data_IF_544201047699
#
_entry.id   IF_544201047699
#
_cell.length_a   1.000
_cell.length_b   1.000
_cell.length_c   1.000
_cell.angle_alpha   90.00
_cell.angle_beta   90.00
_cell.angle_gamma   90.00
#
_symmetry.space_group_name_H-M   'P 1'
#
loop_
_entity.id
_entity.type
_entity.pdbx_description
1 polymer ?
#
# COMPACT_ATOMS: atom_id res chain seq x y z
N UNK A 1 30.54 -69.14 -15.57
CA UNK A 1 30.26 -68.19 -14.10
C UNK A 1 30.85 -66.85 -14.35
N UNK A 2 29.73 -66.28 -14.95
CA UNK A 2 30.34 -64.44 -15.39
C UNK A 2 29.71 -63.92 -13.72
N UNK A 3 30.40 -63.30 -12.96
CA UNK A 3 29.57 -61.83 -12.18
C UNK A 3 29.59 -60.98 -12.50
N UNK A 4 28.46 -60.61 -12.91
CA UNK A 4 28.21 -59.35 -13.19
C UNK A 4 28.15 -58.18 -11.76
N UNK A 5 28.53 -56.98 -11.89
CA UNK A 5 29.00 -56.09 -10.98
C UNK A 5 28.11 -54.98 -11.30
N UNK A 6 27.28 -54.58 -10.50
CA UNK A 6 26.73 -53.72 -10.51
C UNK A 6 26.82 -52.88 -10.28
N UNK A 7 27.25 -51.87 -10.53
CA UNK A 7 27.64 -50.41 -9.69
C UNK A 7 26.31 -49.16 -9.60
N UNK A 8 25.99 -49.10 -8.26
CA UNK A 8 24.95 -48.05 -7.81
C UNK A 8 25.77 -46.90 -8.06
N UNK A 9 25.23 -46.09 -9.37
CA UNK A 9 25.47 -44.53 -9.07
C UNK A 9 24.23 -43.90 -7.94
N UNK A 10 25.18 -43.14 -7.02
CA UNK A 10 24.66 -42.52 -6.46
C UNK A 10 24.65 -41.28 -7.05
N UNK A 11 23.85 -40.80 -7.07
CA UNK A 11 23.51 -38.84 -7.51
C UNK A 11 23.03 -38.59 -6.16
N UNK A 12 24.03 -37.65 -6.13
CA UNK A 12 23.61 -36.48 -5.37
C UNK A 12 23.10 -35.45 -5.87
N UNK A 13 21.95 -35.34 -5.50
CA UNK A 13 21.25 -33.98 -5.75
C UNK A 13 21.67 -33.05 -4.81
N UNK A 14 22.67 -32.32 -5.32
CA UNK A 14 22.59 -30.85 -4.59
C UNK A 14 21.85 -30.01 -5.04
N UNK A 15 20.71 -29.84 -4.23
CA UNK A 15 19.56 -28.85 -4.12
C UNK A 15 20.25 -27.23 -3.55
N UNK A 16 20.56 -27.03 -5.07
CA UNK A 16 21.14 -25.32 -5.05
C UNK A 16 20.00 -24.65 -4.31
N UNK A 17 20.28 -24.46 -3.21
CA UNK A 17 19.16 -23.21 -2.33
C UNK A 17 19.73 -22.20 -3.92
N UNK A 18 18.31 -21.56 -4.48
CA UNK A 18 18.35 -20.60 -5.21
C UNK A 18 18.48 -19.49 -4.41
N UNK A 19 19.62 -18.91 -4.42
CA UNK A 19 19.60 -17.80 -3.75
C UNK A 19 18.87 -16.41 -4.43
N UNK A 20 17.91 -15.87 -4.26
CA UNK A 20 16.97 -15.30 -4.45
C UNK A 20 17.92 -13.53 -5.02
N UNK A 21 18.13 -13.27 -6.10
CA UNK A 21 19.20 -12.40 -7.34
C UNK A 21 19.10 -11.40 -6.65
N UNK A 22 20.27 -10.51 -5.83
CA UNK A 22 19.99 -9.16 -4.72
C UNK A 22 19.54 -8.27 -5.69
N UNK A 23 18.86 -7.05 -5.59
CA UNK A 23 18.45 -6.14 -6.08
C UNK A 23 20.17 -4.98 -6.39
N UNK A 24 20.44 -4.98 -6.89
CA UNK A 24 21.79 -4.06 -7.19
C UNK A 24 21.19 -2.47 -7.19
N UNK A 25 21.69 -1.47 -6.61
CA UNK A 25 21.17 -0.40 -6.32
C UNK A 25 22.57 0.66 -6.09
N UNK A 26 22.11 1.73 -6.35
CA UNK A 26 23.50 2.94 -5.85
C UNK A 26 22.51 4.23 -5.37
N UNK A 27 22.77 4.66 -4.35
CA UNK A 27 22.00 5.91 -3.48
C UNK A 27 23.07 7.00 -3.13
N UNK A 28 21.99 8.25 -3.67
CA UNK A 28 23.04 9.73 -3.35
C UNK A 28 21.93 10.35 -2.82
N UNK A 29 22.47 11.58 -2.47
CA UNK A 29 21.45 13.10 -2.11
C UNK A 29 21.93 13.86 -2.89
N UNK A 30 20.92 14.77 -3.54
CA UNK A 30 21.15 16.38 -3.80
C UNK A 30 21.61 17.03 -2.93
N UNK A 31 22.54 18.37 -3.29
CA UNK A 31 22.38 18.95 -2.68
C UNK A 31 20.86 20.25 -1.97
N UNK A 32 20.37 20.05 -2.79
CA UNK A 32 19.01 20.63 -2.53
C UNK A 32 17.95 19.35 -1.29
N UNK A 33 18.31 18.45 -1.11
CA UNK A 33 17.96 17.20 -0.19
C UNK A 33 17.12 16.01 -0.79
N UNK A 34 17.00 16.10 -1.96
CA UNK A 34 16.24 15.09 -2.50
C UNK A 34 17.28 13.83 -2.67
N UNK A 35 16.64 12.68 -2.44
CA UNK A 35 17.46 11.70 -2.17
C UNK A 35 16.97 10.59 -3.78
N UNK A 36 18.21 10.63 -4.60
CA UNK A 36 18.20 9.70 -5.67
C UNK A 36 18.61 8.33 -5.51
N UNK A 37 17.86 6.89 -6.12
CA UNK A 37 18.14 5.54 -6.29
C UNK A 37 18.11 5.60 -7.87
N UNK A 38 19.56 4.43 -7.82
CA UNK A 38 19.55 4.55 -9.21
C UNK A 38 19.78 2.36 -9.51
N UNK A 39 19.05 1.85 -10.03
CA UNK A 39 19.02 0.50 -10.47
C UNK A 39 19.07 0.38 -11.90
N UNK A 40 20.34 -0.29 -12.03
CA UNK A 40 20.17 -0.37 -13.72
C UNK A 40 19.98 -2.18 -13.62
N UNK A 41 18.80 -2.41 -14.68
CA UNK A 41 19.08 -4.02 -15.17
C UNK A 41 18.96 -3.40 -16.61
N UNK A 42 19.61 -4.11 -17.86
CA UNK A 42 19.23 -3.89 -19.04
C UNK A 42 18.74 -4.80 -19.70
N UNK A 43 18.01 -5.82 -18.58
CA UNK A 43 17.02 -7.38 -19.44
C UNK A 43 15.80 -6.95 -19.96
N UNK A 44 15.46 -5.47 -20.30
CA UNK A 44 14.54 -4.90 -21.10
C UNK A 44 14.58 -3.40 -21.55
N UNK A 45 14.43 -3.13 -22.73
CA UNK A 45 15.02 -1.77 -23.34
C UNK A 45 14.03 -0.69 -23.14
N UNK A 46 13.68 -0.68 -21.94
CA UNK A 46 12.94 0.91 -20.79
C UNK A 46 13.53 0.71 -19.56
N UNK A 47 13.28 2.06 -19.38
CA UNK A 47 13.20 2.70 -18.26
C UNK A 47 12.43 2.85 -17.48
N UNK A 48 12.28 3.43 -15.75
CA UNK A 48 11.26 4.07 -15.21
C UNK A 48 11.99 5.08 -14.36
N UNK A 49 10.94 6.69 -14.46
CA UNK A 49 11.54 7.47 -13.48
C UNK A 49 10.11 7.37 -12.27
N UNK A 50 10.66 7.74 -11.91
CA UNK A 50 9.51 8.12 -10.50
C UNK A 50 9.89 8.72 -8.84
N UNK A 51 8.58 9.35 -8.81
CA UNK A 51 9.15 10.27 -7.46
C UNK A 51 7.85 9.55 -6.49
N UNK A 52 8.40 9.73 -5.25
CA UNK A 52 7.55 9.34 -4.16
C UNK A 52 7.69 10.35 -2.99
N UNK A 53 6.46 11.24 -3.39
CA UNK A 53 6.30 12.37 -2.11
C UNK A 53 5.86 11.64 -0.61
N UNK A 54 7.04 11.72 0.40
CA UNK A 54 6.28 12.03 1.89
C UNK A 54 5.22 12.96 2.50
N UNK A 55 4.50 12.64 1.67
CA UNK A 55 2.80 13.01 1.69
C UNK A 55 1.56 12.66 1.48
N UNK A 56 0.72 11.84 2.28
CA UNK A 56 -0.33 11.46 1.72
C UNK A 56 -1.38 12.16 2.62
N UNK A 57 -2.82 11.44 2.63
CA UNK A 57 -4.38 11.55 3.67
C UNK A 57 -3.71 12.34 4.69
N UNK A 58 -2.23 11.80 5.69
CA UNK A 58 -2.40 12.15 7.38
C UNK A 58 -1.61 13.37 7.20
N UNK A 59 -1.26 13.70 6.49
CA UNK A 59 -0.58 15.31 6.79
C UNK A 59 -1.90 16.45 6.29
N UNK A 60 -3.02 16.12 6.05
CA UNK A 60 -4.22 17.02 6.05
C UNK A 60 -4.60 17.20 7.32
N UNK A 61 -5.16 18.33 7.09
CA UNK A 61 -6.19 19.05 8.20
C UNK A 61 -7.61 18.30 8.46
N UNK A 62 -7.74 18.22 9.62
CA UNK A 62 -9.79 17.54 9.60
C UNK A 62 -10.72 18.08 9.05
N UNK A 63 -10.14 19.44 9.00
CA UNK A 63 -11.62 20.45 7.98
C UNK A 63 -10.99 20.46 6.78
N UNK A 64 -10.15 20.25 6.08
CA UNK A 64 -9.73 19.96 4.89
C UNK A 64 -8.48 18.70 4.21
N UNK A 65 -9.88 17.50 4.28
CA UNK A 65 -9.65 16.31 3.52
C UNK A 65 -9.73 15.64 2.34
N UNK A 66 -8.92 15.02 1.62
CA UNK A 66 -8.37 14.82 0.25
C UNK A 66 -7.82 15.53 -0.32
N UNK A 67 -6.91 16.52 -0.22
CA UNK A 67 -5.77 16.98 -0.96
C UNK A 67 -4.69 16.77 -1.29
N UNK A 68 -4.45 15.09 -0.35
CA UNK A 68 -3.14 14.23 -1.17
C UNK A 68 -3.79 13.33 -2.20
N UNK A 69 -4.98 13.23 -2.41
CA UNK A 69 -5.13 12.42 -3.50
C UNK A 69 -5.59 13.43 -4.80
N UNK A 70 -5.87 14.71 -4.03
CA UNK A 70 -6.61 15.25 -5.19
C UNK A 70 -5.41 16.37 -5.75
N UNK A 71 -4.25 16.50 -5.43
CA UNK A 71 -3.00 16.78 -5.63
C UNK A 71 -2.76 15.76 -7.01
N UNK A 72 -2.28 14.14 -6.38
CA UNK A 72 -2.72 13.03 -7.68
C UNK A 72 -3.06 13.59 -8.85
N UNK A 73 -3.96 14.17 -9.03
CA UNK A 73 -4.95 14.49 -10.07
C UNK A 73 -4.54 15.80 -10.71
N UNK A 74 -4.11 16.75 -9.59
CA UNK A 74 -3.77 18.43 -10.35
C UNK A 74 -2.37 17.96 -11.19
N UNK A 75 -1.82 17.17 -10.40
CA UNK A 75 -0.23 17.38 -10.97
C UNK A 75 -0.08 16.81 -12.42
N UNK A 76 -1.19 16.30 -13.00
CA UNK A 76 -1.79 15.93 -14.07
C UNK A 76 -1.76 17.61 -15.07
N UNK A 77 -2.51 18.03 -14.41
CA UNK A 77 -3.30 19.15 -15.31
C UNK A 77 -2.06 20.38 -16.17
N UNK A 78 -0.51 19.93 -15.66
CA UNK A 78 0.09 21.04 -16.87
C UNK A 78 1.17 21.56 -15.89
N UNK A 79 2.37 21.83 -16.80
CA UNK A 79 3.46 22.61 -15.67
C UNK A 79 3.26 24.15 -16.52
N UNK A 80 3.96 25.06 -16.31
CA UNK A 80 4.94 26.54 -16.64
C UNK A 80 5.21 25.70 -18.82
N UNK A 81 5.68 24.74 -18.72
CA UNK A 81 6.66 24.43 -19.99
C UNK A 81 5.39 23.37 -20.42
N UNK A 82 4.63 22.53 -20.67
CA UNK A 82 3.67 21.22 -20.65
C UNK A 82 2.37 21.68 -20.84
N UNK A 83 1.56 22.11 -21.75
CA UNK A 83 0.56 22.89 -21.59
C UNK A 83 -0.42 21.93 -20.72
N UNK A 84 -1.47 22.18 -20.33
CA UNK A 84 -3.26 21.16 -19.47
C UNK A 84 -3.07 20.32 -20.92
N UNK A 85 -3.91 19.17 -20.25
CA UNK A 85 -3.74 18.38 -21.60
C UNK A 85 -2.88 17.66 -21.82
N UNK A 86 -1.52 17.80 -22.61
CA UNK A 86 -0.41 17.33 -23.01
C UNK A 86 0.12 16.32 -22.36
N UNK A 87 -0.34 16.42 -20.89
CA UNK A 87 1.03 15.50 -20.30
C UNK A 87 0.77 13.85 -20.74
N UNK A 88 -0.33 13.62 -20.99
CA UNK A 88 -0.75 12.04 -21.33
C UNK A 88 -0.49 11.79 -22.90
N UNK A 89 -0.41 12.81 -23.67
CA UNK A 89 -0.41 12.84 -24.93
C UNK A 89 1.12 12.91 -25.23
N UNK A 90 2.08 13.44 -24.40
CA UNK A 90 3.57 13.61 -24.81
C UNK A 90 3.93 11.80 -24.11
N UNK A 91 3.49 11.38 -23.13
CA UNK A 91 4.11 10.23 -23.07
C UNK A 91 3.62 9.03 -23.82
N UNK A 92 2.31 9.35 -23.88
CA UNK A 92 1.81 8.05 -25.52
C UNK A 92 2.22 8.65 -26.96
N UNK A 93 2.70 9.85 -27.32
CA UNK A 93 3.50 9.71 -28.17
C UNK A 93 5.23 9.29 -28.58
N UNK A 94 5.69 9.24 -27.55
CA UNK A 94 6.85 8.53 -26.85
C UNK A 94 7.29 7.29 -26.75
N UNK A 95 5.99 6.46 -26.87
CA UNK A 95 5.98 5.11 -26.29
C UNK A 95 6.11 4.60 -25.12
N UNK A 96 5.55 5.87 -23.94
CA UNK A 96 5.61 5.58 -22.84
C UNK A 96 3.94 5.00 -22.23
N UNK A 97 4.23 4.91 -20.86
CA UNK A 97 3.17 4.67 -19.91
C UNK A 97 3.14 5.92 -18.41
N UNK A 98 2.09 5.95 -17.88
CA UNK A 98 2.37 6.46 -16.80
C UNK A 98 1.19 6.30 -15.84
N UNK A 99 1.19 6.64 -14.27
CA UNK A 99 -0.08 6.25 -13.36
C UNK A 99 0.65 7.18 -12.22
N UNK A 100 -0.34 7.47 -11.22
CA UNK A 100 0.22 7.56 -10.04
C UNK A 100 -0.71 6.97 -8.75
N UNK A 101 -0.68 7.08 -7.54
CA UNK A 101 -1.35 6.39 -7.20
C UNK A 101 -0.99 7.11 -5.13
N UNK A 102 -2.35 7.52 -4.34
CA UNK A 102 -1.77 7.99 -3.04
C UNK A 102 -2.51 7.22 -2.11
N UNK A 103 -1.39 7.10 -1.04
CA UNK A 103 -2.18 6.68 0.40
C UNK A 103 -2.38 7.44 1.44
N UNK A 104 -2.40 6.78 2.65
CA UNK A 104 -2.36 7.62 4.12
C UNK A 104 -0.58 8.38 3.69
N UNK A 105 0.17 7.70 3.98
CA UNK A 105 1.06 8.40 4.48
C UNK A 105 2.33 8.56 2.85
N UNK A 106 2.14 8.49 1.81
CA UNK A 106 2.68 9.15 0.53
C UNK A 106 1.84 8.98 -0.92
N UNK A 107 2.22 10.18 -1.58
CA UNK A 107 1.43 10.01 -3.29
C UNK A 107 2.94 9.83 -4.24
N UNK A 108 2.63 9.02 -5.01
CA UNK A 108 3.42 8.40 -5.92
C UNK A 108 2.97 8.46 -7.58
N UNK A 109 3.87 8.96 -8.42
CA UNK A 109 4.44 9.16 -9.83
C UNK A 109 5.22 8.64 -9.93
N UNK A 110 5.05 8.17 -11.44
CA UNK A 110 5.66 7.45 -12.48
C UNK A 110 5.44 7.51 -13.93
N UNK A 111 6.71 7.42 -14.83
CA UNK A 111 6.64 7.26 -15.79
C UNK A 111 7.75 6.12 -16.37
N UNK A 112 6.89 5.21 -17.26
CA UNK A 112 7.48 4.00 -17.62
C UNK A 112 8.17 4.59 -19.60
N UNK A 113 9.34 4.66 -20.07
CA UNK A 113 9.30 4.79 -21.42
C UNK A 113 10.70 3.70 -21.79
N UNK A 114 10.67 3.92 -23.48
CA UNK A 114 11.97 2.83 -24.08
C UNK A 114 12.94 3.88 -23.24
N UNK A 115 13.98 3.15 -22.97
CA UNK A 115 15.29 3.61 -23.10
C UNK A 115 15.95 4.77 -22.92
N UNK A 116 15.87 4.75 -24.59
CA UNK A 116 16.26 6.23 -25.34
C UNK A 116 15.35 7.55 -25.13
N UNK A 117 14.57 7.25 -24.27
CA UNK A 117 13.44 8.67 -23.67
C UNK A 117 13.51 8.64 -22.10
N UNK A 118 14.65 8.46 -21.74
CA UNK A 118 14.66 8.31 -19.69
C UNK A 118 15.01 10.06 -19.82
N UNK A 119 15.60 10.69 -20.73
CA UNK A 119 16.09 12.53 -20.71
C UNK A 119 14.26 12.84 -20.49
N UNK A 120 13.13 12.18 -21.42
CA UNK A 120 12.29 13.15 -21.65
C UNK A 120 11.34 12.84 -20.08
N UNK A 121 11.83 11.83 -19.50
CA UNK A 121 11.06 10.82 -18.51
C UNK A 121 11.16 12.07 -17.15
N UNK A 122 12.74 12.15 -17.00
CA UNK A 122 13.37 12.99 -15.79
C UNK A 122 12.90 14.49 -16.26
N UNK A 123 13.40 14.75 -17.37
CA UNK A 123 12.48 16.27 -16.83
C UNK A 123 11.07 16.36 -17.34
N UNK A 124 9.62 15.72 -17.45
CA UNK A 124 8.69 15.72 -17.27
C UNK A 124 8.17 15.82 -15.37
N UNK A 125 8.92 14.85 -14.78
CA UNK A 125 8.98 14.72 -13.62
C UNK A 125 9.74 16.25 -12.93
N UNK A 126 10.56 16.14 -13.11
CA UNK A 126 11.67 17.58 -12.42
C UNK A 126 10.30 18.73 -12.90
N UNK A 127 9.55 19.13 -14.19
CA UNK A 127 8.51 20.22 -14.34
C UNK A 127 7.41 20.04 -13.60
N UNK A 128 7.17 18.64 -13.08
CA UNK A 128 5.95 18.76 -11.95
C UNK A 128 6.17 18.93 -10.81
N UNK A 129 7.37 18.71 -10.48
CA UNK A 129 7.78 19.05 -9.13
C UNK A 129 8.01 20.66 -8.82
N UNK A 130 8.55 21.80 -9.91
CA UNK A 130 9.20 22.84 -10.04
C UNK A 130 8.10 23.41 -10.31
N UNK A 131 7.38 23.61 -11.54
CA UNK A 131 7.15 24.82 -11.92
C UNK A 131 5.18 23.68 -12.32
N UNK A 132 4.58 23.51 -11.63
CA UNK A 132 3.12 22.95 -11.47
C UNK A 132 2.28 23.57 -11.72
N UNK A 133 0.97 23.92 -12.61
CA UNK A 133 0.60 24.95 -12.48
C UNK A 133 -1.10 24.80 -11.82
N UNK A 134 -0.97 25.67 -10.36
CA UNK A 134 -2.11 25.28 -9.50
C UNK A 134 -2.99 26.73 -9.76
N UNK A 135 -4.12 26.50 -10.33
CA UNK A 135 -4.75 27.74 -10.92
C UNK A 135 -6.17 27.30 -10.95
N UNK A 136 -7.08 28.36 -10.51
CA UNK A 136 -8.49 27.51 -10.55
C UNK A 136 -9.35 27.45 -11.89
N UNK A 137 -8.74 27.13 -12.72
CA UNK A 137 -9.51 26.06 -14.17
C UNK A 137 -8.73 24.37 -13.59
N UNK A 138 -7.78 24.73 -13.20
CA UNK A 138 -7.29 22.89 -12.85
C UNK A 138 -8.02 22.45 -12.08
N UNK A 139 -8.37 23.23 -10.84
CA UNK A 139 -8.80 22.90 -9.35
C UNK A 139 -10.40 22.59 -9.73
N UNK A 140 -10.99 23.30 -10.53
CA UNK A 140 -12.39 23.46 -10.65
C UNK A 140 -12.69 21.88 -11.58
N UNK A 141 -11.59 21.77 -12.23
CA UNK A 141 -11.94 20.91 -13.63
C UNK A 141 -11.73 19.31 -12.49
N UNK A 142 -10.76 19.32 -11.78
CA UNK A 142 -10.17 17.95 -10.68
C UNK A 142 -11.05 17.75 -9.70
N UNK A 143 -11.94 19.31 -9.19
CA UNK A 143 -13.13 18.59 -8.24
C UNK A 143 -13.73 17.87 -8.77
N UNK A 144 -14.66 18.12 -9.86
CA UNK A 144 -15.57 17.26 -10.62
C UNK A 144 -15.06 15.53 -10.68
N UNK A 145 -13.96 15.42 -11.24
CA UNK A 145 -12.91 14.30 -11.34
C UNK A 145 -13.35 13.48 -10.34
N UNK A 146 -12.46 13.84 -9.56
CA UNK A 146 -12.56 13.30 -7.75
C UNK A 146 -13.91 13.18 -7.31
N UNK A 147 -15.03 14.12 -7.34
CA UNK A 147 -16.38 13.90 -6.92
C UNK A 147 -16.90 12.46 -7.39
N UNK A 148 -16.69 12.56 -8.98
CA UNK A 148 -17.22 11.00 -9.92
C UNK A 148 -16.69 9.88 -9.59
N UNK A 149 -15.29 10.20 -8.87
CA UNK A 149 -14.31 8.95 -8.93
C UNK A 149 -14.95 8.48 -7.39
N UNK A 150 -14.80 9.49 -6.40
CA UNK A 150 -15.39 8.84 -5.34
C UNK A 150 -16.94 8.49 -5.30
N UNK A 151 -17.91 9.06 -6.03
CA UNK A 151 -19.37 7.96 -6.29
C UNK A 151 -19.35 6.94 -6.85
N UNK A 152 -18.38 6.32 -7.97
CA UNK A 152 -18.00 5.38 -9.02
C UNK A 152 -17.39 4.61 -7.91
N UNK A 153 -16.49 4.97 -6.88
CA UNK A 153 -15.45 3.31 -6.75
C UNK A 153 -15.63 3.86 -5.14
N UNK A 154 -16.82 4.70 -4.26
CA UNK A 154 -16.99 4.39 -2.68
C UNK A 154 -18.48 4.26 -2.68
N UNK A 155 -19.46 5.56 -3.28
CA UNK A 155 -20.30 5.98 -2.85
C UNK A 155 -22.01 4.81 -3.38
N UNK A 156 -21.39 4.19 -4.46
CA UNK A 156 -22.29 3.97 -5.44
C UNK A 156 -21.58 2.19 -5.33
N UNK A 157 -20.75 1.89 -4.89
CA UNK A 157 -20.23 0.38 -5.08
C UNK A 157 -21.10 -0.08 -4.03
N UNK A 158 -21.02 -0.97 -3.59
CA UNK A 158 -20.94 -2.85 -2.72
C UNK A 158 -20.18 -2.47 -1.89
N UNK A 159 -20.39 -2.22 -0.14
CA UNK A 159 -18.98 -2.37 0.45
C UNK A 159 -17.88 -1.17 0.21
N UNK A 160 -18.22 -0.12 -0.60
CA UNK A 160 -17.43 0.81 -1.18
C UNK A 160 -16.98 1.37 -0.01
N UNK A 161 -17.65 1.88 0.79
CA UNK A 161 -17.53 2.55 2.13
C UNK A 161 -16.77 1.57 3.32
N UNK A 162 -16.02 0.31 3.16
CA UNK A 162 -15.63 -0.93 4.25
C UNK A 162 -14.89 -0.06 5.01
N UNK A 163 -13.37 0.99 4.09
CA UNK A 163 -12.45 0.64 5.06
C UNK A 163 -12.80 1.99 5.59
N UNK A 164 -13.23 2.92 5.43
CA UNK A 164 -13.55 4.29 5.30
C UNK A 164 -14.29 4.19 6.76
N UNK A 165 -15.20 3.31 6.69
CA UNK A 165 -15.97 2.97 7.87
C UNK A 165 -15.18 2.29 9.19
N UNK A 166 -14.77 1.60 8.59
CA UNK A 166 -13.42 1.07 10.02
C UNK A 166 -12.38 2.26 10.31
N UNK A 167 -11.87 2.61 9.83
CA UNK A 167 -10.93 3.99 9.76
C UNK A 167 -11.79 4.59 10.81
N UNK A 168 -12.76 5.59 10.47
CA UNK A 168 -13.45 6.28 11.41
C UNK A 168 -14.12 5.96 12.74
N UNK A 169 -14.19 4.61 13.16
CA UNK A 169 -14.29 3.98 14.24
C UNK A 169 -13.03 3.67 15.18
N UNK A 170 -12.26 3.18 14.16
CA UNK A 170 -10.80 2.69 14.72
C UNK A 170 -10.06 3.53 15.18
N UNK A 171 -9.56 5.05 14.82
CA UNK A 171 -8.93 5.95 15.08
C UNK A 171 -9.83 6.85 15.42
N UNK A 172 -9.09 7.54 16.50
CA UNK A 172 -10.28 9.16 17.10
C UNK A 172 -9.44 10.29 16.99
N UNK A 173 -8.00 10.15 16.79
CA UNK A 173 -7.08 11.21 17.03
C UNK A 173 -6.21 11.29 15.36
N UNK A 174 -5.55 10.16 15.65
CA UNK A 174 -4.85 10.34 14.64
C UNK A 174 -5.58 10.25 12.71
N UNK A 175 -4.72 10.66 12.19
CA UNK A 175 -4.94 11.00 10.89
C UNK A 175 -6.24 10.16 9.86
N UNK A 176 -5.55 8.89 10.24
CA UNK A 176 -6.16 7.68 9.41
C UNK A 176 -7.77 7.52 9.26
N UNK A 177 -7.97 8.36 10.40
CA UNK A 177 -9.60 7.89 10.63
C UNK A 177 -10.34 8.83 9.54
N UNK A 178 -9.56 9.21 8.66
CA UNK A 178 -11.04 9.37 7.10
C UNK A 178 -10.14 8.82 6.30
N UNK A 179 -10.95 9.01 4.99
CA UNK A 179 -10.53 8.09 3.54
C UNK A 179 -9.43 9.38 3.12
N UNK A 180 -8.16 8.49 1.99
CA UNK A 180 -7.99 9.15 1.47
C UNK A 180 -8.19 9.82 0.03
N UNK A 181 -9.50 9.89 0.15
CA UNK A 181 -9.77 10.49 -1.45
C UNK A 181 -11.04 11.50 -0.19
N UNK A 182 -10.88 11.55 0.89
CA UNK A 182 -11.18 12.92 1.71
C UNK A 182 -12.92 12.86 1.64
N UNK A 183 -13.12 14.44 1.96
CA UNK A 183 -15.09 14.37 1.71
C UNK A 183 -15.17 15.70 1.01
N UNK A 184 -15.88 15.63 0.16
CA UNK A 184 -16.10 16.58 -1.17
C UNK A 184 -16.74 17.58 -0.45
N UNK A 185 -17.14 18.51 0.45
CA UNK A 185 -17.72 19.25 1.41
C UNK A 185 -16.06 20.06 1.57
N UNK A 186 -15.22 19.42 1.97
CA UNK A 186 -13.79 19.81 2.25
C UNK A 186 -13.24 20.46 1.11
N UNK A 187 -13.41 19.39 -0.11
CA UNK A 187 -12.84 19.93 -1.18
C UNK A 187 -13.62 21.23 -2.27
N UNK A 188 -14.95 21.47 -1.67
CA UNK A 188 -15.98 22.46 -2.15
C UNK A 188 -15.43 23.54 -1.76
N UNK A 189 -14.91 23.40 -0.05
CA UNK A 189 -14.76 24.58 0.37
C UNK A 189 -13.55 25.07 0.34
N UNK A 190 -12.86 24.62 -0.70
CA UNK A 190 -10.90 24.50 -0.13
C UNK A 190 -10.82 25.82 -1.09
N UNK A 191 -9.76 26.73 -1.00
CA UNK A 191 -9.65 28.03 -1.77
C UNK A 191 -8.48 27.64 -2.20
N UNK A 192 -8.12 28.41 -3.52
CA UNK A 192 -6.54 28.50 -4.56
C UNK A 192 -5.65 28.51 -3.83
N UNK A 193 -5.88 29.13 -3.01
CA UNK A 193 -4.60 29.39 -1.52
C UNK A 193 -3.90 28.18 -0.84
N UNK A 194 -5.21 28.05 -0.08
CA UNK A 194 -5.23 26.80 0.60
C UNK A 194 -4.57 25.28 -0.22
N UNK A 195 -4.85 25.11 -1.69
CA UNK A 195 -4.08 24.03 -2.43
C UNK A 195 -2.60 24.46 -2.68
N UNK A 196 -2.78 25.72 -3.18
CA UNK A 196 -0.89 26.18 -3.04
C UNK A 196 -0.17 26.38 -2.29
N UNK A 197 -0.93 26.58 -0.75
CA UNK A 197 0.03 26.41 0.29
C UNK A 197 0.25 24.90 0.61
N UNK A 198 -0.69 24.02 0.48
CA UNK A 198 -0.42 22.29 0.63
C UNK A 198 0.83 22.22 -0.29
N UNK A 199 0.88 22.48 -1.65
CA UNK A 199 1.80 22.02 -2.51
C UNK A 199 3.09 22.40 -2.24
N UNK A 200 3.21 23.67 -1.87
CA UNK A 200 4.26 24.58 -1.38
C UNK A 200 5.00 23.58 -0.59
N UNK A 201 4.23 23.23 0.57
CA UNK A 201 4.58 22.86 1.85
C UNK A 201 5.25 21.48 1.62
N UNK A 202 4.39 20.85 0.61
CA UNK A 202 4.76 18.95 0.92
C UNK A 202 5.23 18.86 -0.29
N UNK A 203 5.30 19.27 -1.82
CA UNK A 203 5.35 18.62 -2.35
C UNK A 203 7.21 19.13 -3.11
N UNK A 204 8.11 18.99 -2.17
CA UNK A 204 9.72 19.71 -2.07
C UNK A 204 10.77 18.85 -2.41
N UNK A 205 11.88 19.03 -2.97
CA UNK A 205 13.07 17.78 -3.09
C UNK A 205 13.20 16.93 -1.93
N UNK A 206 13.45 17.68 -0.76
CA UNK A 206 13.61 17.33 0.41
C UNK A 206 12.56 16.79 1.15
N UNK A 207 11.16 16.51 0.73
CA UNK A 207 10.09 15.29 0.95
C UNK A 207 10.27 14.49 -0.02
N UNK A 208 11.19 14.11 -1.52
CA UNK A 208 10.61 13.16 -2.00
C UNK A 208 11.98 12.10 -2.16
N UNK A 209 11.91 11.04 -2.84
CA UNK A 209 12.87 9.91 -3.68
C UNK A 209 12.66 10.29 -4.57
N UNK A 210 13.67 10.38 -5.41
CA UNK A 210 13.59 10.08 -6.87
C UNK A 210 14.27 8.24 -7.04
N UNK A 211 13.62 7.58 -8.39
CA UNK A 211 14.01 6.40 -8.32
C UNK A 211 14.55 6.43 -10.02
N UNK A 212 15.53 5.95 -10.75
CA UNK A 212 15.47 5.74 -11.76
C UNK A 212 15.88 4.11 -11.92
N UNK A 213 14.54 3.63 -12.47
CA UNK A 213 15.87 1.94 -12.60
C UNK A 213 15.41 1.07 -14.12
N UNK A 214 16.35 0.32 -14.67
CA UNK A 214 15.61 -0.65 -15.77
C UNK A 214 17.11 -0.18 -16.22
N UNK A 215 16.80 -0.36 -17.83
CA UNK A 215 17.87 0.32 -19.13
C UNK A 215 18.25 1.91 -19.32
N UNK A 216 19.45 1.82 -19.00
CA UNK A 216 20.14 3.55 -19.08
C UNK A 216 21.67 3.28 -18.60
N UNK A 217 22.13 4.20 -19.23
CA UNK A 217 23.68 5.17 -18.61
C UNK A 217 24.36 5.88 -17.81
N UNK A 218 24.57 5.24 -16.27
CA UNK A 218 24.42 5.87 -15.21
C UNK A 218 25.13 7.00 -14.89
N UNK A 219 26.02 7.61 -15.87
CA UNK A 219 26.42 8.85 -15.79
C UNK A 219 25.79 9.60 -16.53
N UNK A 220 24.99 9.49 -17.93
CA UNK A 220 23.93 10.08 -18.40
C UNK A 220 22.95 10.84 -17.55
N UNK A 221 22.11 9.52 -17.02
CA UNK A 221 21.20 9.63 -16.19
C UNK A 221 21.47 10.76 -14.88
N UNK A 222 23.16 10.67 -14.00
CA UNK A 222 23.36 11.12 -13.12
C UNK A 222 23.45 12.93 -13.61
N UNK A 223 23.83 13.10 -15.18
CA UNK A 223 24.00 14.28 -15.59
C UNK A 223 22.51 14.72 -15.63
N UNK A 224 21.64 14.12 -16.12
CA UNK A 224 20.20 14.60 -16.40
C UNK A 224 19.45 14.84 -14.68
N UNK A 225 19.59 14.19 -13.95
CA UNK A 225 19.59 13.91 -12.72
C UNK A 225 19.41 15.49 -11.99
N UNK A 226 21.57 15.88 -12.21
CA UNK A 226 21.76 17.14 -11.94
C UNK A 226 21.35 18.36 -12.68
N UNK A 227 21.13 18.29 -13.82
CA UNK A 227 20.44 19.47 -14.74
C UNK A 227 19.06 19.82 -14.37
N UNK A 228 17.97 18.58 -14.09
CA UNK A 228 17.06 18.84 -13.86
C UNK A 228 16.43 19.26 -12.60
N UNK A 229 16.77 18.22 -11.44
CA UNK A 229 15.90 18.12 -10.39
C UNK A 229 17.17 19.20 -9.36
N UNK A 230 18.28 18.93 -9.55
CA UNK A 230 19.88 20.15 -8.43
C UNK A 230 19.27 21.48 -8.74
N UNK A 231 18.60 21.78 -9.44
CA UNK A 231 18.22 23.62 -9.86
C UNK A 231 16.77 23.81 -8.41
N UNK A 232 15.91 22.61 -8.19
CA UNK A 232 14.95 22.96 -7.64
C UNK A 232 15.59 23.31 -6.45
N UNK A 233 14.57 24.26 -5.84
CA UNK A 233 15.27 25.15 -4.67
C UNK A 233 14.56 24.32 -3.38
N UNK A 234 15.70 23.85 -2.35
CA UNK A 234 15.04 23.30 -1.27
C UNK A 234 14.25 23.49 -0.62
N UNK A 235 13.13 22.70 0.03
CA UNK A 235 11.95 23.37 0.70
C UNK A 235 12.34 23.57 2.24
N UNK A 236 11.10 24.33 3.04
CA UNK A 236 11.25 24.25 4.43
C UNK A 236 11.20 22.74 5.05
N UNK A 237 11.78 22.69 6.05
CA UNK A 237 11.65 21.30 7.00
C UNK A 237 9.74 21.37 7.24
N UNK A 238 9.69 19.96 6.91
CA UNK A 238 8.34 19.63 7.33
C UNK A 238 7.73 18.83 8.96
N UNK A 239 7.54 19.48 9.67
CA UNK A 239 7.21 19.53 10.96
C UNK A 239 5.63 18.44 11.26
N UNK A 240 5.89 17.16 11.06
CA UNK A 240 4.52 16.28 11.61
C UNK A 240 4.54 15.88 13.05
N UNK A 241 3.06 16.74 13.55
CA UNK A 241 2.41 16.33 14.48
C UNK A 241 2.28 14.98 14.98
N UNK A 242 2.56 14.16 16.07
CA UNK A 242 2.39 12.90 16.27
C UNK A 242 1.04 12.73 17.22
N UNK A 243 0.22 11.80 16.56
CA UNK A 243 -1.21 11.68 17.23
C UNK A 243 -0.82 10.21 18.13
N UNK A 244 -0.57 10.19 18.90
CA UNK A 244 -1.09 9.01 20.19
C UNK A 244 -2.56 8.19 20.35
N UNK A 245 -3.08 7.77 19.75
CA UNK A 245 -4.15 6.86 19.82
C UNK A 245 -4.36 6.29 21.36
N UNK A 246 -5.35 6.67 22.36
CA UNK A 246 -5.66 5.61 23.44
C UNK A 246 -5.76 4.47 23.03
N UNK A 247 -5.08 3.25 23.81
CA UNK A 247 -5.44 1.64 23.77
C UNK A 247 -6.81 1.90 23.82
N UNK A 248 -7.56 0.33 22.99
CA UNK A 248 -8.71 -0.18 23.01
C UNK A 248 -8.65 -0.60 24.00
N UNK A 249 -9.75 -0.84 25.04
CA UNK A 249 -9.58 -1.34 26.37
C UNK A 249 -10.90 -2.48 26.71
N UNK A 250 -11.63 -1.92 25.49
CA UNK A 250 -12.88 -2.61 25.55
C UNK A 250 -13.21 -2.54 23.94
N UNK A 251 -14.50 -3.71 23.39
CA UNK A 251 -15.05 -4.17 22.25
C UNK A 251 -15.86 -2.84 21.79
N UNK A 252 -14.95 -2.03 20.95
CA UNK A 252 -16.03 -0.45 20.16
C UNK A 252 -17.29 -1.76 19.24
N UNK A 253 -18.27 -1.19 19.41
CA UNK A 253 -19.67 -2.16 18.61
C UNK A 253 -20.09 -0.59 17.49
N UNK A 254 -20.23 -0.44 16.50
CA UNK A 254 -20.68 0.23 15.26
C UNK A 254 -21.43 -0.65 14.39
N UNK A 255 -22.61 0.35 13.88
CA UNK A 255 -23.42 -0.29 12.90
C UNK A 255 -23.31 0.80 11.59
N UNK A 256 -23.16 0.17 10.52
CA UNK A 256 -23.10 1.11 9.13
C UNK A 256 -24.50 0.52 8.68
N UNK A 257 -25.10 1.56 7.62
CA UNK A 257 -25.93 1.17 6.89
C UNK A 257 -26.32 1.16 5.12
N UNK A 258 -26.13 0.86 4.11
CA UNK A 258 -25.21 0.70 3.22
C UNK A 258 -26.49 0.13 2.12
N UNK A 259 -27.04 1.62 1.39
CA UNK A 259 -27.29 1.54 0.07
C UNK A 259 -27.65 0.35 -0.63
N UNK A 260 -26.38 -0.29 -0.72
CA UNK A 260 -25.98 -0.66 -2.45
C UNK A 260 -25.78 -2.51 -1.98
N UNK A 261 -26.11 -2.79 -0.95
CA UNK A 261 -25.82 -3.93 0.00
C UNK A 261 -27.45 -4.77 -0.48
N UNK A 262 -27.16 -6.48 -0.44
CA UNK A 262 -28.06 -6.87 0.15
C UNK A 262 -28.17 -8.03 1.45
N UNK A 263 -26.54 -7.98 1.24
CA UNK A 263 -26.10 -9.11 1.87
C UNK A 263 -25.22 -8.15 3.26
N UNK A 264 -25.26 -8.73 4.55
CA UNK A 264 -24.65 -7.77 5.48
C UNK A 264 -23.62 -8.37 5.79
N UNK A 265 -22.68 -7.64 6.41
CA UNK A 265 -21.13 -8.26 6.62
C UNK A 265 -20.91 -7.88 7.78
N UNK A 266 -19.96 -8.85 8.51
CA UNK A 266 -19.75 -8.36 10.22
C UNK A 266 -18.17 -8.79 9.99
N UNK A 267 -17.57 -7.37 10.65
CA UNK A 267 -16.23 -7.37 10.50
C UNK A 267 -15.44 -7.25 12.11
N UNK A 268 -14.40 -7.69 12.37
CA UNK A 268 -13.85 -7.69 13.31
C UNK A 268 -12.33 -6.61 13.19
N UNK A 269 -12.11 -5.55 13.80
CA UNK A 269 -10.98 -4.84 13.26
C UNK A 269 -10.07 -4.47 14.38
N UNK A 270 -8.72 -4.64 14.24
CA UNK A 270 -7.70 -4.16 15.38
C UNK A 270 -6.92 -3.39 14.85
N UNK A 271 -6.16 -2.44 16.12
CA UNK A 271 -5.31 -1.47 15.59
C UNK A 271 -4.14 -2.10 16.07
N UNK A 272 -3.20 -2.00 15.18
CA UNK A 272 -1.95 -2.98 14.75
C UNK A 272 -0.59 -1.85 14.78
N UNK A 273 0.75 -2.32 15.40
CA UNK A 273 1.16 -1.42 15.19
C UNK A 273 2.00 -0.60 13.98
N UNK A 274 3.12 0.21 13.95
CA UNK A 274 3.78 0.61 12.76
C UNK A 274 4.21 -0.72 11.83
N UNK A 275 4.39 -0.28 10.60
CA UNK A 275 4.84 -1.15 9.51
C UNK A 275 6.27 -1.40 9.63
N UNK A 276 7.28 -0.34 10.50
CA UNK A 276 8.29 -0.88 10.82
C UNK A 276 8.56 -1.73 11.41
N UNK A 277 7.86 -2.28 12.27
CA UNK A 277 8.09 -2.71 13.55
C UNK A 277 7.65 -4.28 12.77
N UNK A 278 8.29 -5.49 13.75
CA UNK A 278 8.75 -6.96 13.16
C UNK A 278 7.21 -7.53 13.82
N UNK A 279 6.34 -6.89 14.43
CA UNK A 279 5.35 -7.52 15.11
C UNK A 279 3.86 -7.50 13.34
N UNK A 280 4.41 -6.32 12.85
CA UNK A 280 3.74 -6.02 11.68
C UNK A 280 3.87 -7.19 10.50
N UNK A 281 4.85 -7.56 10.32
CA UNK A 281 5.49 -8.77 9.41
C UNK A 281 4.63 -9.62 10.30
N UNK A 282 5.15 -9.72 11.42
CA UNK A 282 3.89 -11.01 11.80
C UNK A 282 2.46 -11.51 11.48
N UNK A 283 2.36 -10.34 11.73
CA UNK A 283 0.64 -10.07 11.24
C UNK A 283 0.28 -10.36 9.89
N UNK A 284 1.22 -9.92 9.10
CA UNK A 284 0.93 -10.42 7.83
C UNK A 284 0.93 -11.75 7.21
N UNK A 285 1.77 -12.73 8.18
CA UNK A 285 2.16 -14.02 7.99
C UNK A 285 0.64 -14.77 8.44
N UNK A 286 0.29 -13.89 9.60
CA UNK A 286 -1.07 -14.54 10.13
C UNK A 286 -2.45 -14.37 9.28
N UNK A 287 -2.51 -12.99 8.24
CA UNK A 287 -3.57 -12.46 7.57
C UNK A 287 -3.25 -14.08 6.29
N UNK A 288 -2.56 -13.93 6.18
CA UNK A 288 -1.72 -15.27 5.09
C UNK A 288 -2.54 -16.42 5.61
N UNK A 289 -1.95 -16.90 7.14
CA UNK A 289 -2.52 -17.97 7.33
C UNK A 289 -3.94 -18.35 7.46
N UNK A 290 -4.59 -17.02 7.78
CA UNK A 290 -5.96 -17.33 7.79
C UNK A 290 -7.09 -17.29 6.45
N UNK A 291 -6.33 -16.86 5.55
CA UNK A 291 -7.26 -16.31 4.95
C UNK A 291 -6.50 -16.41 3.51
N UNK A 292 -5.39 -16.84 3.02
CA UNK A 292 -5.21 -16.79 1.73
C UNK A 292 -5.36 -17.76 1.23
N UNK A 293 -6.21 -17.95 0.20
CA UNK A 293 -6.73 -18.94 -1.10
C UNK A 293 -7.22 -20.04 0.02
N UNK A 294 -7.92 -21.17 -0.94
CA UNK A 294 -9.02 -21.69 -0.64
C UNK A 294 -8.44 -22.55 0.67
N UNK A 295 -7.48 -23.23 0.56
CA UNK A 295 -6.73 -24.03 2.12
C UNK A 295 -6.81 -23.02 3.08
N UNK A 296 -6.89 -22.09 2.96
CA UNK A 296 -6.85 -21.16 4.69
C UNK A 296 -7.45 -21.21 5.47
N UNK A 297 -7.37 -21.52 6.58
CA UNK A 297 -7.78 -22.01 7.91
C UNK A 297 -9.69 -21.37 7.98
N UNK A 298 -10.16 -19.65 7.87
CA UNK A 298 -10.82 -19.38 7.67
C UNK A 298 -12.00 -19.85 6.52
N UNK A 299 -11.48 -20.07 5.38
CA UNK A 299 -12.14 -20.35 4.39
C UNK A 299 -12.11 -21.83 4.41
N UNK A 300 -11.85 -22.64 4.84
CA UNK A 300 -12.00 -24.12 4.87
C UNK A 300 -13.20 -24.51 5.30
N UNK A 301 -12.86 -23.74 7.16
CA UNK A 301 -13.61 -24.11 8.36
C UNK A 301 -15.63 -23.62 7.93
N UNK A 302 -15.25 -22.35 7.58
CA UNK A 302 -16.42 -21.32 7.56
C UNK A 302 -17.05 -21.68 6.45
N UNK A 303 -16.23 -22.06 5.26
CA UNK A 303 -16.86 -21.75 3.88
C UNK A 303 -16.87 -23.13 3.14
N UNK A 304 -15.91 -24.02 3.47
CA UNK A 304 -15.93 -25.03 2.85
C UNK A 304 -17.14 -26.40 3.77
N UNK A 305 -16.33 -26.43 4.88
CA UNK A 305 -16.99 -27.15 5.89
C UNK A 305 -18.52 -26.86 6.27
N UNK A 306 -18.81 -25.64 7.51
CA UNK A 306 -19.55 -25.47 7.60
C UNK A 306 -20.84 -24.77 6.79
N UNK A 307 -20.76 -23.90 5.67
CA UNK A 307 -21.26 -23.62 4.78
C UNK A 307 -22.05 -22.42 5.24
N UNK A 308 -21.63 -21.73 6.08
CA UNK A 308 -22.25 -20.57 7.33
C UNK A 308 -21.96 -19.13 6.10
N UNK A 309 -20.82 -19.33 5.34
CA UNK A 309 -20.68 -17.81 4.80
C UNK A 309 -20.36 -18.04 3.28
N UNK A 310 -20.67 -17.25 2.57
CA UNK A 310 -20.09 -16.91 0.95
C UNK A 310 -19.10 -16.65 1.19
N UNK A 311 -18.35 -15.35 2.08
CA UNK A 311 -16.85 -14.96 1.87
C UNK A 311 -16.59 -15.20 3.39
N UNK A 312 -15.37 -15.19 3.76
CA UNK A 312 -14.55 -14.70 4.76
C UNK A 312 -13.47 -14.34 3.99
N UNK A 313 -12.73 -13.38 4.94
CA UNK A 313 -10.84 -13.11 5.00
C UNK A 313 -10.49 -12.31 5.93
N UNK A 314 -8.88 -12.19 5.96
CA UNK A 314 -8.65 -11.43 7.22
C UNK A 314 -7.64 -11.00 6.22
N UNK A 315 -6.66 -9.29 6.66
CA UNK A 315 -5.98 -9.37 5.80
C UNK A 315 -5.05 -7.96 6.61
N UNK A 316 -4.35 -7.36 7.11
CA UNK A 316 -3.26 -6.53 7.56
C UNK A 316 -3.26 -5.29 6.56
N UNK A 317 -3.49 -3.98 6.94
CA UNK A 317 -3.32 -2.98 6.39
C UNK A 317 -1.85 -2.43 7.15
N UNK A 318 -0.65 -2.26 6.74
CA UNK A 318 0.73 -1.62 7.76
C UNK A 318 0.52 -0.42 7.05
N UNK A 319 0.44 0.50 7.96
CA UNK A 319 0.81 2.33 7.60
C UNK A 319 2.23 2.87 8.68
N UNK A 320 2.58 3.58 8.15
CA UNK A 320 3.72 4.06 8.89
C UNK A 320 3.64 4.48 10.12
N UNK A 321 2.66 4.56 10.75
CA UNK A 321 2.49 5.09 12.43
C UNK A 321 1.53 4.01 13.15
N UNK A 322 0.75 3.23 12.24
CA UNK A 322 -0.46 2.61 12.65
C UNK A 322 -0.63 1.76 11.74
N UNK A 323 -1.16 0.54 12.14
CA UNK A 323 -1.87 -0.70 11.57
C UNK A 323 -3.19 -1.06 11.64
N UNK A 324 -3.71 -1.37 10.52
CA UNK A 324 -5.23 -2.08 11.10
C UNK A 324 -5.36 -3.39 10.78
N UNK A 325 -5.58 -4.45 11.79
CA UNK A 325 -5.67 -5.84 11.27
C UNK A 325 -7.38 -6.47 11.36
N UNK A 326 -8.11 -6.69 10.08
CA UNK A 326 -9.46 -6.53 9.40
C UNK A 326 -9.63 -8.46 9.21
N UNK A 327 -10.44 -8.49 10.07
CA UNK A 327 -11.46 -9.94 9.79
C UNK A 327 -12.70 -9.69 9.57
N UNK A 328 -13.18 -10.25 8.17
CA UNK A 328 -14.87 -10.04 7.55
C UNK A 328 -15.21 -11.40 7.36
N UNK A 329 -16.75 -11.35 7.13
CA UNK A 329 -17.68 -12.51 6.57
C UNK A 329 -19.16 -12.20 6.56
N UNK A 330 -19.04 -12.76 4.89
CA UNK A 330 -20.85 -12.72 4.52
C UNK A 330 -21.23 -14.22 4.06
N UNK A 331 -22.40 -13.54 5.32
CA UNK A 331 -23.19 -14.78 5.35
C UNK A 331 -23.63 -15.32 4.32
N UNK A 332 -23.87 -16.79 4.69
CA UNK A 332 -24.57 -17.53 3.09
C UNK A 332 -26.09 -17.95 3.79
N UNK A 333 -27.03 -17.30 3.30
CA UNK A 333 -28.64 -17.65 3.31
C UNK A 333 -28.81 -17.15 4.28
N UNK A 334 -29.81 -17.84 5.64
CA UNK A 334 -30.01 -17.62 6.61
C UNK A 334 -29.16 -17.36 7.88
N UNK A 335 -28.21 -17.36 7.34
CA UNK A 335 -26.94 -18.03 9.08
C UNK A 335 -26.86 -16.28 9.53
N UNK A 336 -26.50 -16.42 10.54
CA UNK A 336 -26.12 -15.26 11.25
C UNK A 336 -24.42 -14.67 11.34
N UNK A 337 -24.51 -13.54 10.58
CA UNK A 337 -23.21 -12.50 10.81
C UNK A 337 -22.30 -12.95 12.00
N UNK A 338 -22.83 -13.18 13.40
CA UNK A 338 -22.56 -13.07 14.56
C UNK A 338 -21.79 -14.81 14.63
N UNK A 339 -22.65 -15.44 13.76
CA UNK A 339 -22.20 -16.93 13.91
C UNK A 339 -20.73 -17.33 13.16
N UNK A 340 -20.47 -16.66 12.28
CA UNK A 340 -19.50 -16.43 11.60
C UNK A 340 -18.19 -15.43 12.41
N UNK A 341 -18.55 -14.60 13.00
CA UNK A 341 -18.02 -13.84 13.96
C UNK A 341 -17.42 -15.20 15.39
N UNK A 342 -18.23 -15.73 15.64
CA UNK A 342 -17.64 -16.83 16.83
C UNK A 342 -16.41 -17.83 15.80
N UNK A 343 -16.93 -18.27 15.06
CA UNK A 343 -16.12 -19.34 14.25
C UNK A 343 -14.63 -18.58 13.91
N UNK A 344 -14.66 -17.39 13.19
CA UNK A 344 -13.36 -16.57 13.56
C UNK A 344 -12.40 -16.52 14.95
N UNK A 345 -13.28 -16.08 15.66
CA UNK A 345 -12.99 -16.19 17.34
C UNK A 345 -12.58 -17.52 17.68
N UNK A 346 -12.77 -18.62 17.16
CA UNK A 346 -12.43 -19.87 17.39
C UNK A 346 -10.89 -20.03 17.07
N UNK A 347 -10.99 -19.50 15.67
CA UNK A 347 -9.73 -19.99 15.10
C UNK A 347 -8.31 -18.93 15.26
N UNK A 348 -8.65 -17.46 15.87
CA UNK A 348 -8.05 -17.25 16.62
C UNK A 348 -7.45 -17.53 17.96
N UNK A 349 -8.47 -17.73 18.88
CA UNK A 349 -8.36 -18.68 19.83
C UNK A 349 -7.40 -19.67 19.80
N UNK A 350 -7.42 -20.89 18.82
CA UNK A 350 -6.41 -21.71 18.43
C UNK A 350 -5.20 -21.50 18.39
N UNK A 351 -5.31 -20.17 17.47
CA UNK A 351 -3.80 -19.59 16.86
C UNK A 351 -3.08 -18.73 18.40
N UNK A 352 -3.53 -18.68 18.98
CA UNK A 352 -3.52 -17.38 20.45
C UNK A 352 -3.02 -19.10 21.67
N UNK A 353 -3.31 -20.24 21.35
CA UNK A 353 -2.80 -21.33 22.71
C UNK A 353 -1.71 -22.47 21.78
N UNK A 354 -2.12 -22.70 20.33
CA UNK A 354 -1.32 -23.97 19.65
C UNK A 354 -0.37 -23.28 18.83
N UNK A 355 0.49 -24.14 18.52
CA UNK A 355 1.42 -24.05 17.54
C UNK A 355 0.68 -24.13 16.26
N UNK A 356 1.21 -23.17 15.35
CA UNK A 356 0.72 -23.70 13.86
C UNK A 356 1.66 -24.52 13.35
N UNK A 357 0.94 -26.09 12.34
CA UNK A 357 1.67 -26.41 11.87
C UNK A 357 2.90 -26.56 11.60
N UNK A 358 4.26 -27.43 11.12
CA UNK A 358 5.42 -27.01 10.76
C UNK A 358 4.82 -27.01 8.99
N UNK A 359 4.19 -27.77 8.33
CA UNK A 359 3.36 -27.73 6.97
C UNK A 359 2.96 -26.63 6.48
N UNK A 360 2.11 -26.11 7.62
CA UNK A 360 1.33 -24.62 7.50
C UNK A 360 2.50 -23.23 7.71
N UNK A 361 3.20 -23.50 8.77
CA UNK A 361 4.66 -22.50 8.62
C UNK A 361 5.06 -22.42 7.53
N UNK A 362 5.85 -24.06 6.79
CA UNK A 362 6.63 -23.73 5.75
C UNK A 362 5.90 -23.43 4.29
N UNK A 363 4.40 -23.59 4.29
CA UNK A 363 3.41 -22.74 3.48
C UNK A 363 3.10 -21.45 3.47
N UNK A 364 3.77 -20.41 4.34
CA UNK A 364 3.54 -19.35 4.81
C UNK A 364 4.57 -18.50 3.89
N UNK A 365 6.50 -19.33 4.34
CA UNK A 365 7.27 -18.64 3.83
C UNK A 365 7.42 -18.85 2.61
N UNK A 366 6.95 -19.91 1.93
CA UNK A 366 7.13 -20.13 0.39
C UNK A 366 6.49 -18.83 -0.54
N UNK A 367 5.20 -19.04 0.40
CA UNK A 367 3.97 -17.69 0.10
C UNK A 367 4.28 -16.42 -0.21
N UNK A 368 5.20 -16.25 0.81
CA UNK A 368 6.07 -15.43 1.04
C UNK A 368 7.19 -14.58 -0.18
N UNK A 369 7.81 -16.07 0.01
CA UNK A 369 8.69 -15.56 -1.24
C UNK A 369 8.35 -15.75 -2.42
N UNK A 370 7.22 -16.24 -2.82
CA UNK A 370 7.06 -15.89 -4.17
C UNK A 370 5.97 -14.82 -4.16
N UNK A 371 5.55 -14.33 -3.31
CA UNK A 371 4.55 -12.82 -3.50
C UNK A 371 5.93 -11.35 -3.62
N UNK A 372 6.93 -11.87 -2.75
CA UNK A 372 8.06 -10.82 -2.67
C UNK A 372 8.91 -11.16 -4.25
N UNK A 373 9.34 -11.79 -4.90
CA UNK A 373 9.88 -12.36 -5.59
C UNK A 373 8.92 -11.84 -6.82
N UNK A 374 7.72 -11.88 -6.87
CA UNK A 374 6.82 -11.74 -7.68
C UNK A 374 6.40 -9.99 -7.86
N UNK A 375 6.55 -9.51 -6.84
CA UNK A 375 6.74 -7.99 -6.52
C UNK A 375 8.06 -7.29 -7.07
N UNK A 376 8.99 -7.98 -6.98
CA UNK A 376 10.52 -7.38 -7.72
C UNK A 376 10.47 -7.96 -9.20
N UNK A 377 9.33 -8.19 -9.55
CA UNK A 377 10.29 -8.91 -11.41
C UNK A 377 9.76 -7.87 -12.08
N UNK A 378 9.06 -6.48 -12.12
CA UNK A 378 9.22 -6.05 -12.98
C UNK A 378 10.04 -4.71 -12.49
N UNK A 379 10.35 -3.53 -13.23
CA UNK A 379 11.35 -2.15 -13.07
C UNK A 379 10.05 -1.15 -12.03
N UNK A 380 8.76 -1.46 -12.74
CA UNK A 380 8.20 -0.78 -11.87
C UNK A 380 8.23 -1.14 -9.80
N UNK A 381 7.61 -2.56 -9.94
CA UNK A 381 7.68 -3.08 -8.69
C UNK A 381 9.07 -3.06 -7.39
N UNK A 382 10.42 -3.12 -8.26
CA UNK A 382 11.30 -2.75 -7.93
C UNK A 382 11.73 -1.00 -7.55
N UNK A 383 11.38 -0.11 -8.65
CA UNK A 383 10.84 1.08 -8.46
C UNK A 383 10.01 1.29 -7.04
N UNK A 384 9.49 1.12 -6.93
CA UNK A 384 8.17 1.38 -6.11
C UNK A 384 8.64 0.87 -4.46
N UNK A 385 8.75 -0.62 -4.61
CA UNK A 385 9.32 -1.15 -3.27
C UNK A 385 11.05 -0.27 -2.85
N UNK A 386 11.98 -0.11 -3.77
CA UNK A 386 13.13 0.95 -3.25
C UNK A 386 12.61 2.41 -2.51
N UNK A 387 11.84 2.77 -3.42
CA UNK A 387 11.14 4.32 -2.88
C UNK A 387 10.25 4.09 -1.46
N UNK A 388 9.77 2.86 -0.98
CA UNK A 388 9.30 2.79 -0.12
C UNK A 388 10.00 2.56 1.13
N UNK A 389 10.93 1.25 0.56
CA UNK A 389 11.67 1.44 1.96
C UNK A 389 12.83 2.32 2.32
N UNK A 390 13.07 3.22 1.36
CA UNK A 390 14.25 4.43 1.47
C UNK A 390 13.18 4.99 2.70
N UNK A 391 11.76 5.69 2.12
CA UNK A 391 10.75 7.17 2.54
C UNK A 391 10.04 6.44 3.88
N UNK A 392 9.53 5.10 3.79
CA UNK A 392 8.70 5.00 4.82
C UNK A 392 9.04 3.96 5.96
N UNK A 393 9.99 2.94 5.38
CA UNK A 393 10.84 2.21 6.17
C UNK A 393 11.89 3.13 6.85
N UNK A 394 12.76 3.70 5.92
CA UNK A 394 14.07 4.20 6.65
C UNK A 394 15.01 2.98 6.28
N UNK A 395 14.98 2.15 5.39
CA UNK A 395 15.56 0.97 5.84
C UNK A 395 15.81 0.42 3.69
N UNK A 396 16.57 0.88 2.99
CA UNK A 396 16.53 0.48 1.87
C UNK A 396 17.19 -0.99 1.25
N UNK A 397 17.90 -1.34 2.11
CA UNK A 397 18.56 -3.03 2.21
C UNK A 397 17.55 -3.55 2.49
N UNK A 398 16.14 -3.41 2.54
CA UNK A 398 15.03 -4.08 3.45
C UNK A 398 14.63 -4.77 1.70
N UNK A 399 14.90 -4.53 0.65
CA UNK A 399 14.83 -5.03 -0.74
C UNK A 399 15.30 -6.61 -1.17
N UNK A 400 16.55 -6.17 0.02
CA UNK A 400 17.33 -7.58 -0.31
C UNK A 400 17.25 -8.45 1.06
N UNK A 401 16.96 -8.29 2.51
CA UNK A 401 17.02 -9.15 3.89
C UNK A 401 15.47 -9.16 4.13
N UNK A 402 14.50 -8.22 3.57
CA UNK A 402 13.03 -8.77 3.94
C UNK A 402 13.05 -10.55 4.23
N UNK A 403 13.04 -11.24 2.91
CA UNK A 403 13.03 -12.70 2.78
C UNK A 403 13.43 -13.28 4.38
N UNK A 404 14.59 -12.95 4.38
CA UNK A 404 15.69 -13.61 5.56
C UNK A 404 14.78 -13.17 6.86
N UNK A 405 14.72 -11.92 7.08
CA UNK A 405 13.64 -11.44 8.27
C UNK A 405 12.85 -11.91 8.49
N UNK A 406 11.48 -12.34 7.23
CA UNK A 406 10.16 -13.26 7.30
C UNK A 406 10.99 -14.53 7.67
N UNK A 407 11.86 -15.11 7.10
CA UNK A 407 12.73 -16.87 7.38
C UNK A 407 12.88 -16.84 8.81
N UNK A 408 13.44 -15.80 9.47
CA UNK A 408 13.45 -15.82 11.30
C UNK A 408 12.80 -15.65 12.07
N UNK A 409 11.03 -15.45 11.67
CA UNK A 409 9.79 -15.36 12.41
C UNK A 409 9.66 -16.71 12.78
N UNK A 410 9.59 -16.91 14.19
CA UNK A 410 9.41 -18.59 14.80
C UNK A 410 7.77 -18.75 14.44
N UNK A 411 6.80 -20.06 14.83
CA UNK A 411 5.67 -20.05 15.33
C UNK A 411 5.27 -20.02 16.63
N UNK A 412 6.35 -19.79 17.33
CA UNK A 412 5.70 -18.89 18.75
C UNK A 412 6.18 -17.77 18.67
N UNK A 413 7.16 -17.01 17.79
CA UNK A 413 6.35 -15.72 17.29
C UNK A 413 5.11 -15.21 16.60
N UNK A 414 5.15 -15.97 15.84
CA UNK A 414 3.03 -15.96 15.09
C UNK A 414 1.93 -16.35 16.54
N UNK A 415 2.06 -17.11 17.15
CA UNK A 415 1.65 -17.24 18.36
C UNK A 415 1.52 -16.13 19.31
N UNK A 416 2.97 -15.72 19.96
CA UNK A 416 2.20 -14.74 20.45
C UNK A 416 1.78 -13.40 20.01
N UNK A 417 2.57 -13.10 18.85
CA UNK A 417 1.55 -11.63 18.57
C UNK A 417 0.21 -12.20 18.28
N UNK A 418 -0.29 -12.76 18.25
CA UNK A 418 -1.48 -13.13 17.53
C UNK A 418 -2.42 -13.28 19.20
N UNK A 419 -1.83 -13.43 20.43
CA UNK A 419 -2.26 -12.93 21.53
C UNK A 419 -1.99 -11.34 22.00
N UNK A 420 -1.18 -10.88 21.13
CA UNK A 420 -0.55 -9.54 21.66
C UNK A 420 -1.58 -8.63 21.19
N UNK A 421 -2.19 -8.87 19.46
CA UNK A 421 -3.13 -7.97 19.21
C UNK A 421 -4.27 -8.05 18.98
N UNK A 422 -4.86 -9.83 18.56
CA UNK A 422 -6.22 -9.91 18.18
C UNK A 422 -7.14 -10.49 19.25
N UNK A 423 -6.90 -9.30 20.08
CA UNK A 423 -7.96 -9.66 21.36
C UNK A 423 -9.27 -9.39 21.21
N UNK A 424 -10.00 -10.62 21.05
CA UNK A 424 -11.58 -10.30 21.16
C UNK A 424 -12.31 -8.83 21.88
N UNK A 425 -11.44 -8.48 23.09
CA UNK A 425 -12.28 -7.84 23.69
C UNK A 425 -11.54 -6.84 23.83
N UNK A 426 -10.85 -6.28 23.16
CA UNK A 426 -10.15 -4.95 22.32
C UNK A 426 -9.78 -4.39 20.86
N UNK A 427 -11.38 -4.71 20.55
CA UNK A 427 -11.50 -4.68 18.78
C UNK A 427 -12.85 -3.61 18.28
N UNK A 428 -13.06 -3.16 17.15
CA UNK A 428 -13.71 -2.77 16.56
C UNK A 428 -14.51 -3.58 15.83
N UNK A 429 -15.95 -4.12 16.64
CA UNK A 429 -17.43 -5.17 15.68
C UNK A 429 -17.92 -4.31 15.13
N UNK A 430 -18.06 -4.54 13.37
CA UNK A 430 -18.88 -3.25 12.86
C UNK A 430 -19.45 -4.79 11.98
N UNK A 431 -21.07 -3.86 12.60
CA UNK A 431 -22.55 -4.20 11.69
C UNK A 431 -22.44 -3.94 10.73
N UNK A 432 -21.78 -4.26 9.24
CA UNK A 432 -22.06 -3.46 7.88
C UNK A 432 -23.72 -4.28 7.34
N UNK A 433 -24.80 -3.31 7.41
CA UNK A 433 -25.50 -3.98 6.90
C UNK A 433 -26.78 -3.22 5.78
N UNK A 434 -27.60 -3.86 5.25
CA UNK A 434 -28.33 -3.04 4.53
C UNK A 434 -29.11 -2.24 5.11
N UNK A 435 -29.16 -0.86 4.16
CA UNK A 435 -29.99 -0.16 5.12
C UNK A 435 -31.79 -0.53 4.57
N UNK A 436 -32.34 -0.12 5.68
CA UNK A 436 -33.85 -1.02 5.96
C UNK A 436 -34.29 0.05 4.19
N UNK A 437 -35.58 -0.18 3.80
CA UNK A 437 -36.44 -0.23 2.93
C UNK A 437 -36.93 0.87 3.43
N UNK A 438 -36.62 2.70 2.91
CA UNK A 438 -37.73 3.45 3.12
C UNK A 438 -38.89 3.28 2.63
N UNK A 439 -40.19 2.81 3.69
CA UNK A 439 -41.29 2.38 3.50
C UNK A 439 -42.34 3.66 2.23
N UNK A 440 -42.22 3.40 0.97
CA UNK A 440 -42.60 4.76 0.30
C UNK A 440 -44.01 4.64 0.56
#
# INVERSE_FOLDING_TARGET
MKKTIMALSSVLMLGGVASAQKVAFEEYDLDNGMHVILHHDPSAPVAITSVMYHVGSKDERPDRTGFAHFFEHLLFEGTENIKRGEWFKIVTANGGVNNANTSDDRTYYYEVFPSNNLELALWMESERLLHPVINKIGVDTQNEVVKEEKRTRMDNQPYGRFQAVVKENLFKKHPYRWATIGSMEHLDAATLEEFQAFNKKFYIPNNAVLVVAGDFKKDEAKKWIAQYFGTIPKGAPIKREQFIEEPITETIKAKFEDNNIQIPAIVAAYRTPSMKTRDARVLDLISSYLSDGKSSKLYKKIVDDKKIALQVGAFSNSQEDYGMYILYGLPMGQNSPIDILKEIDEEITKLQTELISEKDYQKLQNKFDNNFVNSNSSIEGIAENLASYYLLYGDINLINTEIEMIHSITREEIRDVAKKYLNPNQRLVLDYVPAAEKAK
#
